data_IF_233435224495
#
_entry.id   IF_233435224495
#
_cell.length_a   1.000
_cell.length_b   1.000
_cell.length_c   1.000
_cell.angle_alpha   90.00
_cell.angle_beta   90.00
_cell.angle_gamma   90.00
#
_symmetry.space_group_name_H-M   'P 1'
#
loop_
_entity.id
_entity.type
_entity.pdbx_description
1 polymer ?
#
# COMPACT_ATOMS: atom_id res chain seq x y z
N UNK A 1 29.23 -6.45 -4.49
CA UNK A 1 28.47 -5.97 -5.33
C UNK A 1 27.96 -4.92 -5.15
N UNK A 2 27.90 -3.69 -6.04
CA UNK A 2 27.64 -2.31 -5.81
C UNK A 2 25.73 -1.96 -5.47
N UNK A 3 25.44 -2.20 -4.60
CA UNK A 3 24.30 -2.08 -3.56
C UNK A 3 23.71 -0.67 -3.97
N UNK A 4 22.93 -0.15 -4.85
CA UNK A 4 22.26 1.14 -4.95
C UNK A 4 21.83 1.94 -4.05
N UNK A 5 22.03 2.66 -3.35
CA UNK A 5 21.29 3.00 -2.49
C UNK A 5 19.81 3.67 -2.92
N UNK A 6 19.53 4.07 -4.24
CA UNK A 6 18.52 4.00 -4.50
C UNK A 6 18.22 3.29 -6.05
N UNK A 7 17.22 2.26 -5.43
CA UNK A 7 16.77 1.62 -7.20
C UNK A 7 15.11 2.18 -7.85
N UNK A 8 15.66 2.82 -9.11
CA UNK A 8 14.42 3.35 -9.50
C UNK A 8 13.31 2.00 -9.58
N UNK A 9 12.01 2.18 -9.06
CA UNK A 9 11.09 1.56 -8.82
C UNK A 9 10.63 0.95 -10.70
N UNK A 10 10.24 -0.90 -10.85
CA UNK A 10 9.92 -1.00 -12.72
C UNK A 10 8.85 -0.16 -12.58
N UNK A 11 8.59 -0.56 -13.53
CA UNK A 11 7.25 0.08 -14.29
C UNK A 11 5.77 -0.74 -13.70
N UNK A 12 5.87 -1.93 -13.77
CA UNK A 12 5.27 -2.55 -13.17
C UNK A 12 4.40 -2.54 -11.72
N UNK A 13 5.79 -1.63 -11.00
CA UNK A 13 5.32 -1.13 -9.30
C UNK A 13 4.17 0.21 -9.51
N UNK A 14 4.47 0.63 -10.38
CA UNK A 14 3.12 2.25 -10.64
C UNK A 14 2.22 2.00 -10.23
N UNK A 15 1.25 1.36 -10.65
CA UNK A 15 -0.06 0.53 -10.10
C UNK A 15 -0.02 0.39 -8.65
N UNK A 16 0.65 -0.35 -7.79
CA UNK A 16 0.70 -0.71 -6.62
C UNK A 16 1.05 1.28 -5.77
N UNK A 17 2.09 1.70 -5.97
CA UNK A 17 2.41 2.94 -5.89
C UNK A 17 1.53 3.80 -5.61
N UNK A 18 0.54 3.86 -7.02
CA UNK A 18 -0.77 4.42 -6.93
C UNK A 18 -2.07 4.29 -5.99
N UNK A 19 -2.29 2.67 -5.78
CA UNK A 19 -2.46 2.52 -5.31
C UNK A 19 -2.76 2.58 -3.49
N UNK A 20 -1.13 2.48 -3.74
CA UNK A 20 -1.15 2.96 -2.12
C UNK A 20 -1.33 4.50 -1.45
N UNK A 21 -0.73 5.41 -2.25
CA UNK A 21 -0.90 6.97 -2.35
C UNK A 21 -2.59 7.22 -2.27
N UNK A 22 -3.05 6.62 -3.03
CA UNK A 22 -5.00 6.62 -3.04
C UNK A 22 -5.29 6.03 -1.40
N UNK A 23 -4.51 5.40 -0.75
CA UNK A 23 -5.00 4.44 0.86
C UNK A 23 -4.26 5.92 1.23
N UNK A 24 -3.51 6.12 1.52
CA UNK A 24 -2.65 6.90 2.38
C UNK A 24 -3.55 8.83 1.54
N UNK A 25 -3.86 8.91 1.06
CA UNK A 25 -4.40 10.73 0.44
C UNK A 25 -6.20 10.70 -0.13
N UNK A 26 -6.64 9.60 0.03
CA UNK A 26 -8.20 9.60 -0.81
C UNK A 26 -8.91 8.79 0.81
N UNK A 27 -9.49 9.78 1.32
CA UNK A 27 -11.11 9.13 2.09
C UNK A 27 -11.44 8.75 1.66
N UNK A 28 -12.34 9.09 0.38
CA UNK A 28 -13.21 7.98 -0.06
C UNK A 28 -12.65 6.67 -0.84
N UNK A 29 -11.51 6.30 -1.56
CA UNK A 29 -10.96 5.55 -1.67
C UNK A 29 -11.01 4.65 -0.78
N UNK A 30 -10.29 5.12 0.55
CA UNK A 30 -10.24 4.02 1.43
C UNK A 30 -11.32 3.94 2.08
N UNK A 31 -12.52 4.51 2.12
CA UNK A 31 -13.85 3.89 2.13
C UNK A 31 -14.47 2.78 1.56
N UNK A 32 -14.24 3.46 0.45
CA UNK A 32 -14.40 1.43 -0.83
C UNK A 32 -13.78 0.63 -0.26
N UNK A 33 -12.42 0.97 -0.30
CA UNK A 33 -11.31 0.02 0.59
C UNK A 33 -11.65 -0.60 1.39
N UNK A 34 -12.15 -0.63 2.65
CA UNK A 34 -12.76 -0.95 3.75
C UNK A 34 -13.59 -1.43 3.47
N UNK A 35 -15.01 -1.02 2.74
CA UNK A 35 -15.90 -1.95 2.35
C UNK A 35 -15.98 -3.27 1.85
N UNK A 36 -15.00 -3.00 0.48
CA UNK A 36 -14.74 -4.31 -0.15
C UNK A 36 -13.00 -3.96 -0.73
N UNK A 37 -12.07 -4.27 -0.16
CA UNK A 37 -10.36 -4.05 -0.38
C UNK A 37 -10.41 -4.58 -1.95
N UNK A 38 -10.64 -6.03 -2.29
CA UNK A 38 -10.55 -6.43 -3.45
C UNK A 38 -11.19 -5.88 -4.47
N UNK A 39 -12.26 -5.17 -4.55
CA UNK A 39 -13.03 -4.78 -5.76
C UNK A 39 -12.14 -3.17 -5.59
N UNK A 40 -11.83 -2.37 -4.75
CA UNK A 40 -10.67 -1.09 -4.98
C UNK A 40 -9.86 -1.31 -5.29
N UNK A 41 -8.86 -2.52 -5.12
CA UNK A 41 -7.47 -3.11 -5.46
C UNK A 41 -8.03 -2.84 -6.97
N UNK A 42 -8.33 -3.77 -7.42
CA UNK A 42 -9.43 -4.28 -9.08
C UNK A 42 -9.01 -2.74 -9.61
N UNK A 43 -9.69 -1.50 -9.42
CA UNK A 43 -9.73 -0.44 -9.58
C UNK A 43 -8.18 0.38 -10.29
N UNK A 44 -7.51 -0.11 -9.65
CA UNK A 44 -5.76 0.26 -9.64
C UNK A 44 -5.23 -0.36 -10.78
N UNK A 45 -5.73 -1.56 -11.12
CA UNK A 45 -5.01 -3.09 -11.56
C UNK A 45 -4.18 -3.79 -11.09
N UNK A 46 -4.07 -3.79 -9.82
CA UNK A 46 -3.09 -4.42 -8.88
C UNK A 46 -3.28 -5.93 -9.44
N UNK A 47 -2.18 -6.91 -9.06
CA UNK A 47 -2.90 -8.47 -9.59
C UNK A 47 -3.05 -8.93 -8.49
N UNK A 48 -3.11 -10.30 -8.41
CA UNK A 48 -3.26 -11.16 -7.33
C UNK A 48 -1.96 -10.95 -6.11
N UNK A 49 -0.64 -11.05 -6.54
CA UNK A 49 -0.29 -11.70 -5.61
C UNK A 49 0.28 -9.86 -4.77
N UNK A 50 -0.34 -8.95 -5.41
CA UNK A 50 0.32 -7.28 -4.74
C UNK A 50 -1.29 -7.06 -4.11
N UNK A 51 -2.76 -7.55 -3.99
CA UNK A 51 -3.58 -7.56 -3.46
C UNK A 51 -3.40 -8.25 -2.32
N UNK A 52 -2.28 -9.92 -2.36
CA UNK A 52 -2.39 -10.18 -1.32
C UNK A 52 -1.69 -9.88 -0.23
N UNK A 53 -0.46 -9.24 -0.93
CA UNK A 53 0.71 -8.92 -0.02
C UNK A 53 0.22 -7.28 0.69
N UNK A 54 -0.74 -6.73 0.05
CA UNK A 54 -1.53 -5.56 0.75
C UNK A 54 -2.57 -5.78 1.68
N UNK A 55 -3.21 -7.00 1.55
CA UNK A 55 -4.38 -7.34 2.23
C UNK A 55 -3.30 -7.86 3.90
N UNK A 56 -2.49 -8.63 3.76
CA UNK A 56 -1.59 -9.23 4.50
C UNK A 56 -0.86 -8.00 5.64
N UNK A 57 -0.90 -7.16 5.03
CA UNK A 57 0.02 -6.11 5.35
C UNK A 57 1.38 -6.19 5.37
N UNK A 58 1.51 -7.02 4.36
CA UNK A 58 3.37 -7.58 4.42
C UNK A 58 4.27 -6.68 3.86
N UNK A 59 4.87 -5.70 4.10
CA UNK A 59 5.62 -4.73 3.75
C UNK A 59 6.89 -5.00 2.85
N UNK A 60 7.62 -6.24 3.32
CA UNK A 60 8.45 -6.68 2.72
C UNK A 60 8.62 -7.49 1.09
N UNK A 61 7.42 -7.88 1.48
CA UNK A 61 6.61 -8.34 0.02
C UNK A 61 6.05 -7.23 -0.97
N UNK A 62 5.75 -6.22 -0.33
CA UNK A 62 5.14 -5.16 -0.80
C UNK A 62 6.65 -4.34 -1.68
N UNK A 63 7.81 -3.94 -0.80
CA UNK A 63 9.00 -3.31 -0.88
C UNK A 63 9.86 -4.16 -2.00
N UNK A 64 9.52 -5.37 -1.75
CA UNK A 64 10.34 -6.21 -3.08
C UNK A 64 9.54 -6.28 -4.25
N UNK A 65 8.29 -5.82 -4.51
CA UNK A 65 7.79 -5.14 -5.40
C UNK A 65 8.04 -3.83 -6.05
N UNK A 66 8.79 -3.20 -5.77
CA UNK A 66 8.78 -2.20 -5.99
C UNK A 66 7.96 -1.14 -4.95
N UNK A 67 7.45 -1.30 -4.07
CA UNK A 67 6.16 0.12 -3.57
C UNK A 67 7.30 0.64 -2.69
N UNK A 68 6.76 2.30 -2.86
CA UNK A 68 7.65 3.18 -1.66
C UNK A 68 7.37 2.55 -0.29
N UNK A 69 8.72 2.53 0.58
CA UNK A 69 8.35 2.30 1.87
C UNK A 69 7.25 3.02 2.90
N UNK A 70 8.07 4.38 2.57
CA UNK A 70 7.07 5.43 2.94
C UNK A 70 5.38 5.51 2.92
N UNK A 71 5.11 5.41 1.37
CA UNK A 71 3.85 5.08 1.00
C UNK A 71 3.25 3.34 2.03
N UNK A 72 4.46 2.75 1.86
CA UNK A 72 3.73 1.28 2.42
C UNK A 72 3.63 1.85 3.93
N UNK A 73 4.36 2.76 4.90
CA UNK A 73 3.92 2.98 6.30
C UNK A 73 2.64 3.64 6.58
N UNK A 74 2.55 4.70 5.28
CA UNK A 74 1.23 5.69 5.37
C UNK A 74 0.07 5.24 5.09
N UNK A 75 0.02 4.03 3.95
CA UNK A 75 -1.42 3.83 3.84
C UNK A 75 -1.67 2.82 4.71
N UNK A 76 -0.65 1.46 5.30
CA UNK A 76 -1.44 0.63 6.69
C UNK A 76 -1.55 1.53 7.53
N UNK A 77 -1.08 2.75 8.20
CA UNK A 77 -1.31 3.83 9.17
C UNK A 77 -3.05 4.31 9.06
N UNK A 78 -2.73 4.38 7.65
CA UNK A 78 -4.13 5.87 7.06
C UNK A 78 -5.62 4.44 7.74
N UNK A 79 -5.31 2.96 6.96
CA UNK A 79 -6.30 2.18 6.99
C UNK A 79 -6.66 1.82 8.87
N UNK A 80 -5.39 1.37 9.62
CA UNK A 80 -5.60 1.14 11.01
C UNK A 80 -6.30 2.28 11.47
N UNK A 81 -6.10 3.26 11.50
CA UNK A 81 -7.10 4.72 11.91
C UNK A 81 -8.36 4.65 11.75
N UNK A 82 -8.67 4.63 10.36
CA UNK A 82 -10.12 4.24 9.60
C UNK A 82 -10.74 3.41 9.55
N UNK A 83 -10.42 1.92 10.53
CA UNK A 83 -10.66 1.14 11.60
C UNK A 83 -11.13 1.45 12.68
N UNK A 84 -10.25 2.37 12.96
CA UNK A 84 -10.62 2.04 14.61
C UNK A 84 -9.69 1.61 15.24
N UNK A 85 -8.49 1.07 14.40
CA UNK A 85 -7.49 0.08 15.36
C UNK A 85 -5.95 0.72 15.98
N UNK A 86 -6.16 1.72 15.64
CA UNK A 86 -4.83 2.81 15.59
C UNK A 86 -4.80 3.73 16.89
N UNK A 87 -4.44 3.15 18.20
CA UNK A 87 -4.21 3.98 18.93
C UNK A 87 -2.88 4.85 18.95
N UNK A 88 -2.47 6.24 18.89
CA UNK A 88 -1.48 6.48 18.73
C UNK A 88 -0.49 6.08 19.57
N UNK A 89 0.20 5.81 19.35
CA UNK A 89 2.04 5.58 20.43
C UNK A 89 3.18 6.23 19.98
N UNK A 90 3.39 6.68 20.55
CA UNK A 90 4.18 8.23 19.83
C UNK A 90 5.64 7.44 20.27
N UNK A 91 6.55 7.14 19.69
CA UNK A 91 7.37 6.96 19.22
C UNK A 91 8.95 7.98 19.49
#
# INVERSE_FOLDING_TARGET
>A
MNEMHYRFPPAAAYALNRCLYALKSDDAFRARFLADAKAAMAEHGLDAEAQAALLAADRDALVARGAHPYLVFMADLRVRMARGTGTFEYF
#
